data_IF_624992437784
#
_entry.id   IF_624992437784
#
_cell.length_a   1.000
_cell.length_b   1.000
_cell.length_c   1.000
_cell.angle_alpha   90.00
_cell.angle_beta   90.00
_cell.angle_gamma   90.00
#
_symmetry.space_group_name_H-M   'P 1'
#
loop_
_entity.id
_entity.type
_entity.pdbx_description
1 polymer ?
#
# COMPACT_ATOMS: atom_id res chain seq x y z
N UNK A 1 -15.75 24.48 12.37
CA UNK A 1 -16.80 24.14 12.12
C UNK A 1 -17.42 23.79 10.98
N UNK A 2 -16.98 24.51 9.66
CA UNK A 2 -17.04 23.74 8.36
C UNK A 2 -16.86 22.68 7.98
N UNK A 3 -15.28 22.78 8.20
CA UNK A 3 -14.33 21.60 8.03
C UNK A 3 -14.73 20.34 9.18
N UNK A 4 -15.48 20.77 10.09
CA UNK A 4 -15.60 19.59 10.80
C UNK A 4 -17.21 18.67 10.21
N UNK A 5 -17.70 19.83 9.70
CA UNK A 5 -18.96 18.48 9.17
C UNK A 5 -18.19 18.15 7.93
N UNK A 6 -17.50 18.36 7.15
CA UNK A 6 -17.36 17.74 5.71
C UNK A 6 -16.64 16.57 6.46
N UNK A 7 -15.53 16.76 7.07
CA UNK A 7 -14.93 15.63 7.56
C UNK A 7 -15.56 14.21 8.45
N UNK A 8 -17.00 14.84 9.05
CA UNK A 8 -17.62 13.56 9.49
C UNK A 8 -18.70 12.99 8.07
N UNK A 9 -19.00 14.04 7.31
CA UNK A 9 -19.95 13.51 6.11
C UNK A 9 -19.08 12.59 5.28
N UNK A 10 -17.35 12.80 5.34
CA UNK A 10 -16.61 11.69 4.55
C UNK A 10 -16.09 10.60 5.23
N UNK A 11 -16.41 10.62 5.68
CA UNK A 11 -15.39 10.19 7.13
C UNK A 11 -17.05 8.55 7.43
N UNK A 12 -18.00 9.01 7.62
CA UNK A 12 -19.10 8.38 7.70
C UNK A 12 -19.47 7.37 6.50
N UNK A 13 -19.36 8.56 4.73
CA UNK A 13 -19.19 8.07 3.74
C UNK A 13 -18.59 6.94 3.86
N UNK A 14 -17.12 6.60 3.94
CA UNK A 14 -16.44 5.13 4.21
C UNK A 14 -16.99 4.08 4.90
N UNK A 15 -17.40 4.93 6.14
CA UNK A 15 -18.47 3.86 7.25
C UNK A 15 -19.27 2.99 6.75
N UNK A 16 -19.83 3.60 5.97
CA UNK A 16 -21.10 3.13 5.90
C UNK A 16 -21.70 3.10 4.00
N UNK A 17 -20.65 3.12 3.24
CA UNK A 17 -20.75 3.36 1.99
C UNK A 17 -19.43 3.51 1.03
N UNK A 18 -18.88 4.25 0.44
CA UNK A 18 -17.77 4.17 -0.57
C UNK A 18 -17.20 5.78 -0.17
N UNK A 19 -15.80 5.95 0.05
CA UNK A 19 -15.08 7.37 -0.29
C UNK A 19 -13.92 6.52 -1.30
N UNK A 20 -13.60 7.57 -2.20
CA UNK A 20 -12.18 7.44 -2.68
C UNK A 20 -11.14 8.71 -2.33
N UNK A 21 -9.89 8.52 -2.65
CA UNK A 21 -8.25 9.11 -2.74
C UNK A 21 -7.60 8.67 -3.78
N UNK A 22 -7.68 9.70 -4.36
CA UNK A 22 -5.52 9.85 -4.59
C UNK A 22 -4.95 9.33 -3.67
N UNK A 23 -4.00 8.47 -3.64
CA UNK A 23 -3.44 8.07 -2.55
C UNK A 23 -1.88 7.60 -3.13
N UNK A 24 -1.88 8.18 -4.32
CA UNK A 24 -0.22 7.95 -4.65
C UNK A 24 0.66 7.97 -3.84
N UNK A 25 1.66 6.71 -3.51
CA UNK A 25 2.52 6.55 -2.57
C UNK A 25 4.03 7.12 -3.55
N UNK A 26 5.54 7.15 -2.65
CA UNK A 26 6.27 7.10 -3.66
C UNK A 26 6.32 4.92 -3.91
N UNK A 27 7.07 4.66 -4.96
CA UNK A 27 7.27 3.49 -5.04
C UNK A 27 8.51 2.89 -5.85
N UNK A 28 9.12 2.10 -5.31
CA UNK A 28 10.35 1.32 -5.93
C UNK A 28 9.92 0.14 -6.43
N UNK A 29 10.30 -0.35 -7.91
CA UNK A 29 10.39 -1.41 -8.51
C UNK A 29 11.40 -2.06 -8.06
N UNK A 30 11.38 -3.79 -7.61
CA UNK A 30 12.70 -4.16 -7.25
C UNK A 30 12.52 -5.62 -7.66
N UNK A 31 13.93 -6.17 -8.34
CA UNK A 31 14.07 -7.13 -9.19
C UNK A 31 15.29 -8.12 -9.10
N UNK A 32 15.47 -9.05 -8.94
CA UNK A 32 16.61 -10.17 -9.35
C UNK A 32 16.64 -11.21 -8.50
N UNK A 33 17.59 -11.81 -9.07
CA UNK A 33 17.16 -13.34 -8.47
C UNK A 33 17.85 -13.51 -6.78
N UNK A 34 18.27 -12.05 -6.61
CA UNK A 34 18.43 -12.16 -4.95
C UNK A 34 17.58 -11.03 -4.23
N UNK A 35 16.30 -10.66 -5.18
CA UNK A 35 15.63 -9.90 -4.43
C UNK A 35 15.06 -10.22 -3.24
N UNK A 36 14.41 -11.11 -3.45
CA UNK A 36 13.44 -12.08 -1.65
C UNK A 36 14.72 -12.03 -0.58
N UNK A 37 16.09 -12.33 -0.91
CA UNK A 37 16.55 -12.67 0.21
C UNK A 37 17.52 -11.34 0.62
N UNK A 38 17.94 -10.61 -0.33
CA UNK A 38 17.79 -8.75 -0.15
C UNK A 38 16.87 -8.32 1.05
N UNK A 39 15.66 -8.35 0.37
CA UNK A 39 14.20 -7.67 1.00
C UNK A 39 13.90 -8.48 2.24
N UNK A 40 14.23 -9.67 2.78
CA UNK A 40 14.68 -10.63 4.07
C UNK A 40 15.52 -9.92 4.58
N UNK A 41 16.62 -9.52 4.11
CA UNK A 41 17.76 -8.87 5.15
C UNK A 41 17.75 -7.40 5.20
N UNK A 42 16.68 -6.54 4.78
CA UNK A 42 16.39 -5.18 4.85
C UNK A 42 15.35 -4.90 6.06
N UNK A 43 14.24 -5.76 6.07
CA UNK A 43 12.74 -5.74 6.36
C UNK A 43 12.93 -7.11 7.42
N UNK A 44 12.02 -6.50 8.72
CA UNK A 44 11.86 -7.34 9.51
C UNK A 44 10.79 -8.00 9.48
N UNK A 45 10.28 -8.61 8.64
CA UNK A 45 8.92 -9.52 8.23
C UNK A 45 9.33 -10.67 6.90
N UNK A 46 8.84 -11.79 6.87
CA UNK A 46 9.04 -13.08 6.55
C UNK A 46 8.83 -12.80 5.18
N UNK A 47 9.88 -12.18 4.32
CA UNK A 47 9.74 -11.77 2.33
C UNK A 47 9.79 -13.04 1.78
N UNK A 48 10.80 -13.50 2.10
CA UNK A 48 11.59 -14.58 1.10
C UNK A 48 10.50 -15.90 1.24
N UNK A 49 9.96 -16.08 2.26
CA UNK A 49 8.24 -17.34 1.89
C UNK A 49 7.05 -16.10 1.93
N UNK A 50 7.13 -15.20 1.32
CA UNK A 50 5.64 -14.49 0.63
C UNK A 50 5.52 -15.37 -0.55
N UNK A 51 4.06 -15.62 -0.67
CA UNK A 51 3.37 -15.97 -1.99
C UNK A 51 3.57 -14.55 -3.18
N UNK A 52 3.61 -15.11 -4.02
CA UNK A 52 3.26 -14.30 -5.60
C UNK A 52 2.14 -13.62 -5.21
N UNK A 53 1.87 -12.65 -5.68
CA UNK A 53 0.72 -12.37 -5.94
C UNK A 53 0.25 -11.81 -4.31
N UNK A 54 0.78 -11.43 -3.45
CA UNK A 54 0.19 -10.99 -2.06
C UNK A 54 1.03 -9.92 -1.49
N UNK A 55 0.34 -9.20 -0.81
CA UNK A 55 0.97 -8.06 -0.15
C UNK A 55 1.64 -8.42 1.51
N UNK A 56 2.67 -7.72 1.72
CA UNK A 56 2.89 -8.17 3.52
C UNK A 56 3.19 -6.44 4.05
N UNK A 57 2.50 -6.03 5.00
CA UNK A 57 2.96 -5.21 5.91
C UNK A 57 4.79 -5.34 6.76
N UNK A 58 5.18 -4.18 6.46
CA UNK A 58 6.79 -4.50 7.41
C UNK A 58 7.26 -3.45 7.63
N UNK A 59 8.35 -3.33 8.73
CA UNK A 59 9.09 -2.09 9.20
C UNK A 59 10.93 -2.62 8.00
N UNK A 60 11.83 -1.26 8.19
CA UNK A 60 12.89 -1.24 7.88
C UNK A 60 13.72 -0.39 9.22
N UNK A 61 14.10 -1.14 9.62
CA UNK A 61 15.03 -0.89 10.34
C UNK A 61 16.69 -0.26 10.80
N UNK A 62 17.00 0.65 11.59
CA UNK A 62 18.58 0.73 11.65
C UNK A 62 19.17 -0.10 12.18
N UNK A 63 20.57 0.21 12.30
CA UNK A 63 21.41 -1.22 12.94
C UNK A 63 21.31 -1.30 14.49
N UNK A 64 20.51 -0.11 15.04
CA UNK A 64 20.13 0.00 16.40
C UNK A 64 19.04 -0.65 16.95
N UNK A 65 17.91 -1.24 16.11
CA UNK A 65 17.01 -1.46 16.23
C UNK A 65 15.62 -0.64 15.75
N UNK A 66 16.24 0.44 15.43
CA UNK A 66 14.72 1.83 15.55
C UNK A 66 14.38 1.32 14.12
N UNK A 67 13.02 2.00 13.99
CA UNK A 67 12.09 1.89 12.70
C UNK A 67 12.51 3.26 11.68
N UNK A 68 13.13 2.99 11.18
CA UNK A 68 13.15 4.08 9.97
C UNK A 68 12.01 4.22 8.80
N UNK A 69 11.61 3.31 8.52
CA UNK A 69 10.18 3.27 7.72
C UNK A 69 9.60 2.09 7.71
N UNK A 70 8.14 2.48 7.09
CA UNK A 70 7.35 1.18 7.20
C UNK A 70 6.49 1.61 6.07
N UNK A 71 6.36 -0.11 5.38
CA UNK A 71 6.02 -0.23 4.25
C UNK A 71 5.41 -1.34 3.61
N UNK A 72 4.45 -1.00 2.50
CA UNK A 72 3.91 -2.39 2.19
C UNK A 72 4.97 -2.94 1.22
N UNK A 73 4.93 -4.00 0.88
CA UNK A 73 5.67 -5.04 0.16
C UNK A 73 4.79 -5.69 -0.95
N UNK A 74 4.45 -5.56 -2.14
CA UNK A 74 4.24 -6.41 -2.95
C UNK A 74 5.14 -7.71 -3.46
N UNK A 75 4.76 -8.90 -3.36
CA UNK A 75 5.03 -9.63 -4.03
C UNK A 75 4.29 -9.70 -5.55
N UNK A 76 4.79 -9.73 -7.23
CA UNK A 76 4.12 -9.84 -7.79
C UNK A 76 4.63 -11.10 -8.51
N UNK A 77 6.12 -11.58 -8.65
CA UNK A 77 6.62 -12.87 -9.45
C UNK A 77 7.65 -13.40 -8.02
N UNK A 78 8.54 -14.39 -8.51
CA UNK A 78 8.98 -14.86 -7.27
C UNK A 78 10.72 -14.48 -7.34
N UNK A 79 10.95 -13.13 -7.80
CA UNK A 79 12.06 -12.21 -8.14
C UNK A 79 11.48 -10.60 -8.61
N UNK A 80 10.56 -10.35 -8.61
CA UNK A 80 9.75 -9.25 -8.64
C UNK A 80 8.63 -8.81 -7.58
N UNK A 81 9.33 -7.60 -7.05
CA UNK A 81 8.53 -6.41 -5.67
C UNK A 81 8.05 -5.51 -6.44
N UNK A 82 7.05 -5.05 -5.85
CA UNK A 82 6.68 -3.44 -5.94
C UNK A 82 6.74 -3.14 -4.23
N UNK A 83 7.50 -1.70 -3.98
CA UNK A 83 7.41 -1.45 -2.53
C UNK A 83 6.78 0.32 -2.18
N UNK A 84 5.59 0.12 -1.97
CA UNK A 84 5.05 1.74 -1.33
C UNK A 84 5.63 1.97 0.08
N UNK A 85 6.58 3.13 -0.16
CA UNK A 85 6.80 4.26 0.53
C UNK A 85 6.20 5.54 0.99
N UNK A 86 6.79 6.84 1.96
CA UNK A 86 6.65 7.49 2.05
C UNK A 86 7.94 8.15 1.47
N UNK A 87 9.15 7.46 1.94
CA UNK A 87 10.96 7.73 1.94
C UNK A 87 11.43 7.47 1.57
N UNK A 88 11.04 7.53 0.05
CA UNK A 88 11.86 6.82 -0.83
C UNK A 88 13.43 6.61 -1.16
N UNK A 89 14.18 7.87 -1.34
CA UNK A 89 15.43 7.72 -0.99
C UNK A 89 16.18 8.12 0.00
N UNK A 90 15.60 7.76 1.39
CA UNK A 90 16.17 7.46 2.19
C UNK A 90 16.03 5.35 2.14
N UNK A 91 15.10 5.08 1.58
CA UNK A 91 15.14 3.73 1.36
C UNK A 91 16.25 3.21 0.46
N UNK A 92 16.21 4.06 -0.76
CA UNK A 92 17.62 3.73 -1.69
C UNK A 92 18.56 3.75 -0.88
N UNK A 93 18.88 4.89 0.05
CA UNK A 93 20.08 4.97 0.65
C UNK A 93 20.57 4.02 1.35
N UNK A 94 19.59 3.14 2.13
CA UNK A 94 19.85 2.57 3.03
C UNK A 94 20.19 0.56 2.30
N UNK A 95 18.99 0.80 0.94
CA UNK A 95 19.55 -0.39 0.16
C UNK A 95 20.95 -0.63 -0.60
N UNK A 96 21.25 0.79 -1.03
CA UNK A 96 22.80 0.48 -1.71
C UNK A 96 24.03 0.60 -0.52
N UNK A 97 23.42 0.93 0.75
CA UNK A 97 24.61 0.29 1.86
C UNK A 97 24.40 -1.01 2.23
N UNK A 98 23.66 -2.27 1.86
CA UNK A 98 23.62 -3.43 1.91
C UNK A 98 23.80 -4.24 0.84
N UNK A 99 23.50 -3.94 -0.26
CA UNK A 99 23.31 -4.53 -1.08
C UNK A 99 24.48 -5.71 -2.36
N UNK A 100 25.52 -5.01 -1.35
CA UNK A 100 26.74 -5.67 -1.95
C UNK A 100 26.96 -6.94 -1.69
N UNK A 101 26.44 -8.28 -2.76
CA UNK A 101 27.08 -9.57 -2.54
C UNK A 101 25.59 -10.25 -3.30
N UNK A 102 24.46 -9.46 -3.32
CA UNK A 102 23.35 -9.52 -4.15
C UNK A 102 22.91 -9.23 -5.30
N UNK A 103 22.52 -9.78 -6.19
CA UNK A 103 21.97 -9.79 -7.76
C UNK A 103 20.45 -9.21 -7.48
N UNK A 104 20.50 -7.78 -7.14
CA UNK A 104 19.14 -6.92 -6.98
C UNK A 104 19.72 -6.05 -7.52
N UNK A 105 17.91 -5.18 -8.38
CA UNK A 105 17.92 -3.95 -9.09
C UNK A 105 16.81 -3.23 -8.42
N UNK A 106 16.56 -2.17 -8.50
CA UNK A 106 15.60 -1.50 -8.06
C UNK A 106 15.61 -0.23 -8.81
N UNK A 107 14.64 0.44 -8.94
CA UNK A 107 13.99 1.79 -9.31
C UNK A 107 13.08 2.58 -8.86
N UNK A 108 13.68 3.81 -8.31
CA UNK A 108 11.91 4.28 -8.58
C UNK A 108 11.19 4.92 -9.28
N UNK A 109 9.82 3.99 -9.36
CA UNK A 109 8.98 4.12 -10.39
C UNK A 109 7.50 5.26 -9.67
N UNK A 110 7.83 6.20 -8.98
CA UNK A 110 6.95 6.68 -8.49
C UNK A 110 6.28 7.69 -9.27
N UNK A 111 6.88 8.48 -10.59
CA UNK A 111 6.23 9.48 -11.51
C UNK A 111 5.24 8.38 -12.77
N UNK A 112 5.64 7.32 -12.65
CA UNK A 112 5.32 6.62 -13.22
C UNK A 112 3.47 5.32 -13.00
N UNK A 113 3.51 5.34 -11.93
CA UNK A 113 2.28 4.76 -10.99
C UNK A 113 1.47 5.91 -10.38
N UNK A 114 0.38 5.29 -10.56
CA UNK A 114 -0.34 6.65 -9.57
C UNK A 114 -1.70 5.23 -8.98
N UNK A 115 -2.13 5.55 -8.00
CA UNK A 115 -3.07 4.76 -7.14
C UNK A 115 -4.26 4.98 -6.74
N UNK A 116 -5.56 4.91 -6.91
CA UNK A 116 -6.86 5.08 -6.09
C UNK A 116 -7.13 4.36 -4.92
N UNK A 117 -7.33 4.71 -4.03
CA UNK A 117 -7.72 4.10 -2.76
C UNK A 117 -9.39 4.17 -2.67
N UNK A 118 -10.19 3.14 -2.86
CA UNK A 118 -11.82 3.05 -2.95
C UNK A 118 -11.99 2.40 -1.48
N UNK A 119 -12.52 3.03 -0.91
CA UNK A 119 -13.00 2.22 0.36
C UNK A 119 -14.28 2.12 1.05
N UNK A 120 -14.69 1.64 1.58
CA UNK A 120 -15.80 1.19 2.65
C UNK A 120 -16.80 0.15 2.17
N UNK A 121 -17.83 -0.17 2.72
CA UNK A 121 -18.44 -1.87 2.47
C UNK A 121 -18.80 -1.58 0.74
N UNK A 122 -19.26 -0.86 0.40
CA UNK A 122 -19.86 -0.65 -0.92
C UNK A 122 -18.40 -0.99 -2.02
N UNK A 123 -17.00 -0.83 -1.93
CA UNK A 123 -15.91 -0.37 -2.70
C UNK A 123 -15.90 -1.44 -3.88
N UNK A 124 -16.22 -3.26 -3.47
CA UNK A 124 -15.92 -4.30 -3.80
C UNK A 124 -17.04 -3.96 -5.22
N UNK A 125 -18.48 -3.32 -4.96
CA UNK A 125 -19.36 -3.39 -5.80
C UNK A 125 -19.03 -2.05 -7.05
N UNK A 126 -18.69 -1.25 -6.46
CA UNK A 126 -17.98 -0.47 -7.13
C UNK A 126 -16.94 -1.07 -8.01
N UNK A 127 -15.97 -1.38 -7.39
CA UNK A 127 -14.49 -1.60 -8.18
C UNK A 127 -15.11 -2.69 -9.14
N UNK A 128 -16.20 -3.86 -9.28
CA UNK A 128 -16.54 -4.80 -9.79
C UNK A 128 -17.15 -3.80 -11.00
N UNK A 129 -17.82 -3.04 -11.05
CA UNK A 129 -18.10 -1.98 -12.27
C UNK A 129 -17.31 -1.41 -12.95
N UNK A 130 -16.15 -1.39 -12.77
CA UNK A 130 -15.14 -0.41 -13.23
C UNK A 130 -14.08 -1.51 -13.71
N UNK A 131 -13.66 -2.47 -13.29
CA UNK A 131 -12.78 -3.43 -13.76
C UNK A 131 -13.08 -5.00 -14.96
N UNK A 132 -12.83 -5.10 -15.57
CA UNK A 132 -13.41 -6.30 -16.53
C UNK A 132 -13.20 -7.87 -15.88
N UNK A 133 -12.49 -7.75 -14.76
CA UNK A 133 -12.07 -9.53 -14.21
C UNK A 133 -12.66 -9.25 -13.11
N UNK A 134 -13.72 -10.02 -12.63
CA UNK A 134 -14.19 -9.99 -11.42
C UNK A 134 -13.52 -10.00 -10.05
N UNK A 135 -13.50 -9.27 -8.78
CA UNK A 135 -12.59 -8.96 -7.91
C UNK A 135 -12.96 -9.34 -6.62
N UNK A 136 -14.64 -10.26 -7.01
CA UNK A 136 -15.03 -10.77 -5.62
C UNK A 136 -14.31 -11.88 -5.11
N UNK A 137 -13.59 -12.38 -5.39
CA UNK A 137 -12.99 -13.51 -4.82
C UNK A 137 -11.31 -13.27 -4.23
N UNK A 138 -11.20 -11.60 -4.78
CA UNK A 138 -9.88 -11.39 -4.17
C UNK A 138 -9.06 -11.45 -2.60
N UNK A 139 -8.50 -12.40 -2.46
CA UNK A 139 -8.26 -12.06 -0.99
C UNK A 139 -8.01 -10.68 -0.34
N UNK A 140 -7.92 -10.98 0.84
CA UNK A 140 -7.32 -9.29 1.69
C UNK A 140 -5.54 -9.37 1.52
N UNK A 141 -4.84 -8.16 1.30
CA UNK A 141 -3.25 -8.64 1.00
C UNK A 141 -2.76 -9.19 -0.16
N UNK A 142 -3.79 -9.19 -1.20
CA UNK A 142 -3.12 -9.22 -2.52
C UNK A 142 -3.71 -8.43 -3.82
N UNK A 143 -2.81 -8.92 -4.56
CA UNK A 143 -3.16 -7.86 -5.73
C UNK A 143 -2.77 -9.05 -7.02
N UNK A 144 -3.67 -8.87 -8.10
CA UNK A 144 -3.66 -9.15 -9.23
C UNK A 144 -3.61 -7.93 -10.33
N UNK A 145 -3.44 -8.82 -11.78
CA UNK A 145 -3.50 -8.00 -12.60
C UNK A 145 -4.94 -7.98 -13.53
N UNK A 146 -5.51 -6.75 -13.89
CA UNK A 146 -6.97 -6.32 -14.27
C UNK A 146 -6.74 -5.25 -15.48
N UNK A 147 -8.12 -4.88 -15.96
CA UNK A 147 -8.08 -4.18 -16.88
C UNK A 147 -9.57 -3.46 -16.92
N UNK A 148 -9.50 -2.29 -17.32
CA UNK A 148 -10.61 -1.26 -18.07
C UNK A 148 -10.82 -0.94 -19.64
N UNK A 149 -11.21 -2.09 -20.31
CA UNK A 149 -10.92 -2.10 -21.69
C UNK A 149 -9.28 -2.15 -21.97
N UNK A 150 -9.07 -1.23 -22.95
CA UNK A 150 -7.55 -1.30 -23.16
C UNK A 150 -6.77 -0.78 -22.48
N UNK A 151 -7.35 -0.31 -20.85
CA UNK A 151 -6.66 -0.08 -20.06
C UNK A 151 -5.90 -1.30 -19.09
N UNK A 152 -4.65 -1.85 -19.10
CA UNK A 152 -4.02 -2.37 -18.08
C UNK A 152 -4.03 -1.32 -16.76
N UNK A 153 -4.47 -2.43 -15.73
CA UNK A 153 -4.42 -2.37 -14.28
C UNK A 153 -3.86 -2.85 -13.41
N UNK A 154 -3.49 -2.68 -12.30
CA UNK A 154 -3.66 -3.94 -11.20
C UNK A 154 -5.01 -3.19 -10.05
N UNK A 155 -5.09 -4.37 -9.39
CA UNK A 155 -6.47 -4.35 -7.94
C UNK A 155 -5.44 -4.98 -7.07
N UNK A 156 -5.54 -4.00 -6.18
CA UNK A 156 -5.17 -4.97 -4.86
C UNK A 156 -6.21 -4.49 -3.72
N UNK A 157 -6.36 -5.67 -2.96
CA UNK A 157 -7.37 -5.59 -1.80
C UNK A 157 -6.39 -4.95 -0.60
N UNK A 158 -6.73 -4.46 -0.41
CA UNK A 158 -5.64 -3.55 0.63
C UNK A 158 -6.44 -2.08 0.77
N UNK A 159 -6.40 -1.26 2.30
CA UNK A 159 -6.49 0.05 2.54
C UNK A 159 -6.36 0.38 4.11
N UNK A 160 -5.68 1.74 4.20
CA UNK A 160 -5.41 1.70 5.88
C UNK A 160 -6.78 3.06 6.26
N UNK A 161 -7.95 2.00 5.80
CA UNK A 161 -8.92 2.94 6.33
C UNK A 161 -9.86 2.00 7.57
N UNK A 162 -9.48 0.75 7.78
CA UNK A 162 -9.92 -0.50 8.64
C UNK A 162 -11.35 -0.76 7.90
N UNK A 163 -11.84 -0.47 7.21
CA UNK A 163 -12.87 -0.79 6.30
C UNK A 163 -12.30 -1.97 5.16
N UNK A 164 -13.34 -2.64 4.10
CA UNK A 164 -13.52 -3.18 3.20
C UNK A 164 -12.52 -1.84 1.88
N UNK A 165 -11.60 -2.17 1.09
CA UNK A 165 -11.14 -1.48 -0.07
C UNK A 165 -10.53 -2.04 -0.57
N UNK A 166 -10.23 -1.54 -1.66
CA UNK A 166 -9.25 -2.09 -3.09
C UNK A 166 -8.51 -0.59 -3.25
N UNK A 167 -7.63 -1.09 -3.73
CA UNK A 167 -6.46 -0.24 -4.44
C UNK A 167 -6.16 -0.31 -5.91
N UNK A 168 -6.29 0.65 -6.78
CA UNK A 168 -6.55 0.63 -8.31
C UNK A 168 -5.23 1.34 -8.75
N UNK A 169 -4.53 0.41 -9.44
CA UNK A 169 -2.81 0.98 -9.94
C UNK A 169 -3.13 1.19 -10.91
N UNK A 170 -2.90 2.06 -11.91
CA UNK A 170 -2.95 2.64 -13.16
C UNK A 170 -1.33 3.40 -13.63
N UNK A 171 -0.96 3.70 -15.02
CA UNK A 171 0.21 3.92 -14.92
C UNK A 171 -0.48 5.80 -15.15
N UNK A 172 0.76 7.05 -14.72
CA UNK A 172 0.54 7.86 -14.46
C UNK A 172 0.09 8.64 -15.84
N UNK A 173 0.15 8.35 -16.23
CA UNK A 173 -0.57 9.39 -17.95
C UNK A 173 -1.80 8.99 -18.30
N UNK A 174 -2.06 7.58 -17.35
CA UNK A 174 -3.96 7.26 -17.58
C UNK A 174 -4.95 7.68 -16.12
N UNK A 175 -3.92 8.39 -15.72
CA UNK A 175 -4.49 8.40 -14.21
C UNK A 175 -5.76 9.53 -14.15
N UNK A 176 -6.36 10.35 -15.26
CA UNK A 176 -7.31 11.19 -15.78
C UNK A 176 -8.76 9.68 -16.28
N UNK A 177 -8.09 8.84 -17.02
CA UNK A 177 -9.16 7.81 -17.45
C UNK A 177 -10.02 7.24 -17.04
N UNK A 178 -8.69 6.80 -15.45
CA UNK A 178 -9.26 5.79 -14.39
C UNK A 178 -10.09 6.84 -12.97
N UNK A 179 -9.82 7.93 -12.93
CA UNK A 179 -10.51 9.02 -12.23
C UNK A 179 -12.04 8.94 -12.83
N UNK A 180 -11.95 9.43 -14.17
CA UNK A 180 -12.90 9.48 -14.48
C UNK A 180 -14.45 8.51 -14.35
N UNK A 181 -13.99 6.95 -14.61
CA UNK A 181 -14.97 5.55 -14.72
C UNK A 181 -14.89 5.97 -12.83
N UNK A 182 -13.95 5.71 -12.02
CA UNK A 182 -14.56 5.66 -10.80
C UNK A 182 -15.43 6.59 -10.66
N UNK A 183 -15.47 8.47 -11.08
CA UNK A 183 -16.61 9.22 -10.55
C UNK A 183 -17.40 8.92 -11.21
N UNK A 184 -17.72 8.04 -12.74
CA UNK A 184 -18.80 7.99 -13.27
C UNK A 184 -19.90 6.69 -12.60
N UNK A 185 -18.98 5.45 -12.35
CA UNK A 185 -19.60 4.14 -11.89
C UNK A 185 -20.36 4.58 -10.38
N UNK A 186 -19.26 5.53 -9.67
CA UNK A 186 -19.45 6.16 -7.97
C UNK A 186 -21.14 6.38 -7.90
N UNK A 187 -21.84 7.17 -8.88
CA UNK A 187 -22.92 8.20 -8.73
C UNK A 187 -23.89 7.26 -8.86
N UNK A 188 -23.67 6.16 -8.48
CA UNK A 188 -25.07 4.94 -8.10
C UNK A 188 -24.84 4.11 -6.85
N UNK A 189 -23.71 4.78 -6.38
CA UNK A 189 -23.00 4.44 -4.81
C UNK A 189 -23.04 5.65 -3.57
N UNK A 190 -23.35 6.67 -4.36
CA UNK A 190 -23.14 8.02 -3.74
C UNK A 190 -21.62 8.32 -3.14
N UNK A 191 -20.75 7.76 -3.78
CA UNK A 191 -19.43 8.20 -4.00
C UNK A 191 -18.57 9.59 -3.69
N UNK A 192 -18.18 9.68 -2.51
CA UNK A 192 -17.95 10.73 -1.84
C UNK A 192 -16.10 11.15 -2.31
N UNK A 193 -15.74 11.89 -2.89
CA UNK A 193 -14.06 11.88 -2.68
C UNK A 193 -13.92 12.32 -1.14
N UNK A 194 -12.90 12.11 -0.35
CA UNK A 194 -12.56 12.39 0.85
C UNK A 194 -11.13 13.10 1.03
N UNK A 195 -10.94 13.96 1.76
CA UNK A 195 -9.58 14.32 2.04
C UNK A 195 -8.70 13.35 2.72
N UNK A 196 -6.94 14.40 3.13
CA UNK A 196 -6.59 13.39 3.62
C UNK A 196 -5.99 13.14 5.03
N UNK A 197 -7.06 14.72 5.59
CA UNK A 197 -7.88 14.24 6.89
C UNK A 197 -8.18 13.45 7.46
N UNK A 198 -9.37 12.75 6.32
CA UNK A 198 -9.93 11.27 7.03
C UNK A 198 -9.26 10.42 6.51
N UNK A 199 -8.75 10.05 5.23
CA UNK A 199 -7.91 9.11 4.95
C UNK A 199 -6.80 8.43 5.76
N UNK A 200 -5.89 9.64 6.17
CA UNK A 200 -4.64 9.27 7.08
C UNK A 200 -4.87 9.81 8.18
N UNK A 201 -6.12 10.55 8.76
CA UNK A 201 -6.43 11.09 10.15
C UNK A 201 -7.42 10.01 10.84
N UNK A 202 -8.54 10.51 10.59
CA UNK A 202 -9.89 9.78 11.24
C UNK A 202 -9.88 8.65 10.88
N UNK A 203 -9.78 8.17 9.96
CA UNK A 203 -10.04 6.85 9.63
C UNK A 203 -9.27 5.42 10.21
N UNK A 204 -7.72 5.51 10.23
CA UNK A 204 -7.12 4.83 10.86
C UNK A 204 -6.87 5.37 12.01
N UNK A 205 -6.80 6.19 12.55
CA UNK A 205 -6.93 7.11 14.06
C UNK A 205 -7.85 6.10 14.93
N UNK A 206 -8.99 5.88 14.61
CA UNK A 206 -10.59 5.27 15.05
C UNK A 206 -10.30 3.73 15.10
N UNK A 207 -9.25 3.17 14.21
CA UNK A 207 -9.05 1.67 14.24
C UNK A 207 -7.72 1.75 14.64
N UNK A 208 -6.79 2.16 15.62
CA UNK A 208 -5.51 2.71 16.34
C UNK A 208 -4.98 2.21 15.39
N UNK A 209 -4.55 2.30 14.34
CA UNK A 209 -3.35 2.53 13.25
C UNK A 209 -2.80 3.46 13.56
N UNK A 210 -1.36 3.16 13.25
CA UNK A 210 -0.41 4.25 13.61
C UNK A 210 0.08 4.55 11.93
N UNK A 211 0.95 6.64 12.32
CA UNK A 211 1.65 6.82 11.22
C UNK A 211 3.21 6.38 11.06
N UNK A 212 4.49 6.67 10.16
CA UNK A 212 5.43 6.83 10.48
C UNK A 212 6.05 7.59 11.52
N UNK A 213 5.28 8.55 11.77
CA UNK A 213 5.50 9.97 12.60
C UNK A 213 5.51 9.04 13.85
N UNK A 214 4.61 8.45 14.28
CA UNK A 214 4.48 7.64 15.58
C UNK A 214 5.53 6.39 15.88
N UNK A 215 6.24 6.06 15.34
CA UNK A 215 6.56 5.04 15.03
C UNK A 215 8.22 5.32 14.97
N UNK A 216 8.89 6.70 14.19
CA UNK A 216 9.89 6.68 14.24
C UNK A 216 11.23 6.55 15.13
N UNK A 217 12.11 5.98 15.22
CA UNK A 217 13.06 5.94 16.76
C UNK A 217 12.54 5.06 17.41
N UNK A 218 11.27 4.13 17.35
CA UNK A 218 11.02 3.18 18.26
C UNK A 218 11.78 2.29 18.03
N UNK A 219 11.55 0.89 18.64
CA UNK A 219 11.74 -0.14 17.92
C UNK A 219 10.12 -0.51 17.96
N UNK A 220 10.07 -1.99 17.02
CA UNK A 220 8.64 -2.78 16.95
C UNK A 220 8.11 -3.03 18.10
N UNK A 221 8.54 -3.37 18.93
CA UNK A 221 8.17 -4.05 20.40
C UNK A 221 7.56 -2.71 20.82
N UNK A 222 8.27 -1.94 21.08
CA UNK A 222 7.65 -0.77 21.75
C UNK A 222 6.24 -0.21 21.31
N UNK A 223 6.18 -0.16 20.04
CA UNK A 223 4.90 0.21 19.16
C UNK A 223 3.76 -1.03 18.89
N UNK A 224 4.15 -2.12 19.84
CA UNK A 224 3.54 -3.41 19.78
C UNK A 224 3.38 -3.90 18.15
N UNK A 225 3.96 -4.14 17.47
CA UNK A 225 4.56 -4.31 16.16
C UNK A 225 5.30 -5.83 15.68
N UNK A 226 5.51 -5.97 17.25
CA UNK A 226 6.24 -7.67 16.95
C UNK A 226 5.56 -8.58 16.33
N UNK A 227 4.60 -8.39 16.39
CA UNK A 227 4.09 -9.63 15.13
C UNK A 227 4.55 -9.81 13.81
N UNK A 228 4.41 -8.34 13.15
CA UNK A 228 5.21 -8.13 11.82
C UNK A 228 6.63 -8.88 12.42
N UNK A 229 7.30 -9.31 13.27
CA UNK A 229 9.13 -9.60 13.17
C UNK A 229 9.06 -10.92 13.23
N UNK A 230 9.58 -11.52 11.89
CA UNK A 230 10.81 -12.81 11.22
C UNK A 230 11.31 -13.07 12.49
N UNK A 231 11.00 -13.42 13.57
CA UNK A 231 12.05 -13.71 14.78
C UNK A 231 13.62 -14.93 14.07
N UNK A 232 12.95 -15.49 13.39
CA UNK A 232 13.65 -17.04 12.55
C UNK A 232 14.44 -16.31 11.81
N UNK A 233 14.46 -14.85 11.11
CA UNK A 233 15.40 -14.38 9.90
C UNK A 233 16.34 -13.26 10.39
N UNK A 234 17.55 -13.45 9.61
CA UNK A 234 18.57 -12.60 10.04
C UNK A 234 18.39 -11.54 8.83
N UNK A 235 17.66 -10.35 9.75
CA UNK A 235 17.42 -9.28 9.12
C UNK A 235 18.50 -8.34 9.85
N UNK A 236 18.78 -7.18 9.54
CA UNK A 236 19.53 -5.44 9.89
C UNK A 236 18.63 -5.09 11.42
N UNK A 237 19.22 -4.78 12.34
CA UNK A 237 18.57 -4.59 13.58
C UNK A 237 18.37 -5.31 14.50
N UNK A 238 18.19 -7.00 14.03
CA UNK A 238 17.35 -7.85 15.09
C UNK A 238 18.22 -7.64 16.51
#
# INVERSE_FOLDING_TARGET
MKNDALRRREHEAVRSGVGYYDFTHQVLDVKGKDAADFLDKVFVNDIKNMKDTHALYTTMLNEEGKIIDDVIVFRLEADKFLISTLYIDKMIQWFDKFKNGFDVEYKNITDKLTMFAIQGPKSKNLVNKIVDKDISDLKFFTIEDNSLGDLDLMVARAGFTGELGYELYVESDKKDVLEEKIKEAGKEFDLVNITSDVIIGSLPGEKGYVLMSDLEGANPLEVGYGWTVAWDSDFIGK
#
